data_IF_882137269271
#
_entry.id   IF_882137269271
#
_cell.length_a   1.000
_cell.length_b   1.000
_cell.length_c   1.000
_cell.angle_alpha   90.00
_cell.angle_beta   90.00
_cell.angle_gamma   90.00
#
_symmetry.space_group_name_H-M   'P 1'
#
loop_
_entity.id
_entity.type
_entity.pdbx_description
1 polymer ?
#
# COMPACT_ATOMS: atom_id res chain seq x y z
N UNK A 1 22.42 -14.03 2.48
CA UNK A 1 21.17 -13.22 2.85
C UNK A 1 21.50 -12.40 4.18
N UNK A 2 21.16 -11.11 4.65
CA UNK A 2 21.78 -10.58 5.64
C UNK A 2 20.42 -9.20 6.14
N UNK A 3 20.54 -9.17 7.87
CA UNK A 3 19.51 -8.34 8.64
C UNK A 3 20.39 -7.43 9.31
N UNK A 4 20.13 -6.63 9.34
CA UNK A 4 21.14 -5.39 10.42
C UNK A 4 20.23 -4.01 10.56
N UNK A 5 20.22 -3.52 11.78
CA UNK A 5 19.13 -2.79 12.17
C UNK A 5 20.17 -1.77 13.02
N UNK A 6 19.71 -0.25 12.74
CA UNK A 6 20.68 0.96 13.02
C UNK A 6 19.44 2.01 13.77
N UNK A 7 19.57 2.78 14.88
CA UNK A 7 18.85 3.47 15.40
C UNK A 7 18.44 4.74 14.21
N UNK A 8 16.82 4.97 13.99
CA UNK A 8 16.69 6.33 13.56
C UNK A 8 15.98 7.18 13.66
N UNK A 9 15.62 7.55 15.22
CA UNK A 9 15.13 8.25 15.53
C UNK A 9 14.38 8.08 17.22
N UNK A 10 13.95 9.60 17.98
CA UNK A 10 12.29 9.06 18.65
C UNK A 10 11.65 9.81 18.03
N UNK A 11 10.69 9.39 18.73
CA UNK A 11 9.28 9.96 18.54
C UNK A 11 8.94 10.94 19.42
N UNK A 12 8.19 11.72 19.28
CA UNK A 12 7.90 12.92 19.92
C UNK A 12 7.55 12.49 21.51
N UNK A 13 6.72 11.37 21.70
CA UNK A 13 6.33 10.88 22.90
C UNK A 13 7.58 9.93 23.22
N UNK A 14 8.86 10.03 22.77
CA UNK A 14 9.91 9.34 23.83
C UNK A 14 10.18 7.88 23.50
N UNK A 15 9.57 7.37 21.80
CA UNK A 15 9.61 5.73 21.67
C UNK A 15 10.83 5.83 20.57
N UNK A 16 11.80 5.07 20.86
CA UNK A 16 12.89 4.57 19.82
C UNK A 16 12.50 3.74 18.86
N UNK A 17 12.50 4.51 18.03
CA UNK A 17 12.78 3.82 16.36
C UNK A 17 14.04 3.39 15.62
N UNK A 18 14.21 2.41 15.20
CA UNK A 18 15.10 1.53 14.70
C UNK A 18 14.73 1.33 12.71
N UNK A 19 15.86 1.21 12.22
CA UNK A 19 15.77 1.25 10.71
C UNK A 19 16.74 -0.34 10.46
N UNK A 20 15.81 -1.17 9.50
CA UNK A 20 16.28 -2.20 9.55
C UNK A 20 16.48 -2.84 7.76
N UNK A 21 17.85 -2.79 7.39
CA UNK A 21 18.34 -3.09 6.65
C UNK A 21 18.41 -4.55 6.30
N UNK A 22 17.53 -5.15 5.23
CA UNK A 22 17.36 -6.53 4.53
C UNK A 22 18.28 -6.57 3.27
N UNK A 23 19.07 -8.01 2.97
CA UNK A 23 19.79 -7.84 1.90
C UNK A 23 20.08 -9.21 1.41
N UNK A 24 19.50 -9.35 0.29
CA UNK A 24 19.65 -10.53 -0.22
C UNK A 24 21.20 -10.81 -1.35
N UNK A 25 21.65 -12.27 -1.51
CA UNK A 25 22.72 -12.33 -2.07
C UNK A 25 22.78 -11.57 -3.51
N UNK A 26 21.37 -10.99 -4.41
CA UNK A 26 21.75 -10.95 -5.73
C UNK A 26 21.92 -9.00 -5.47
N UNK A 27 21.40 -8.68 -4.36
CA UNK A 27 22.37 -7.24 -3.94
C UNK A 27 21.18 -6.23 -3.94
N UNK A 28 19.92 -6.93 -3.95
CA UNK A 28 18.97 -6.07 -3.46
C UNK A 28 18.69 -6.00 -2.10
N UNK A 29 18.42 -4.63 -1.96
CA UNK A 29 18.10 -4.31 -0.65
C UNK A 29 16.77 -3.46 0.02
N UNK A 30 16.28 -4.00 0.84
CA UNK A 30 15.37 -3.34 1.29
C UNK A 30 15.21 -2.62 2.66
N UNK A 31 14.75 -1.40 3.08
CA UNK A 31 14.85 -0.77 4.00
C UNK A 31 13.23 -0.77 4.95
N UNK A 32 13.47 -0.90 6.31
CA UNK A 32 12.11 -1.02 6.83
C UNK A 32 12.22 0.10 8.14
N UNK A 33 11.57 0.61 8.37
CA UNK A 33 11.39 1.21 9.72
C UNK A 33 9.80 0.55 10.79
N UNK A 34 10.45 0.33 12.40
CA UNK A 34 9.23 0.32 12.78
C UNK A 34 8.30 1.19 13.16
N UNK A 35 8.60 2.80 12.89
CA UNK A 35 7.52 3.73 12.57
C UNK A 35 6.91 3.52 11.82
N UNK A 36 5.45 3.20 11.38
CA UNK A 36 4.33 3.07 10.56
C UNK A 36 4.43 1.59 9.68
N UNK A 37 5.43 0.82 10.28
CA UNK A 37 6.26 -0.56 9.27
C UNK A 37 6.41 0.34 7.95
N UNK A 38 7.15 1.39 7.82
CA UNK A 38 7.26 2.10 6.62
C UNK A 38 8.50 1.54 5.98
N UNK A 39 8.23 1.03 4.76
CA UNK A 39 9.67 1.17 3.46
C UNK A 39 10.01 2.32 3.47
N UNK A 40 11.39 2.13 3.87
CA UNK A 40 11.67 3.76 3.41
C UNK A 40 12.40 3.12 1.93
N UNK A 41 13.46 2.62 1.88
CA UNK A 41 14.01 1.98 0.62
C UNK A 41 13.93 0.55 -0.26
N UNK A 42 13.73 0.73 -1.50
CA UNK A 42 14.08 -0.76 -2.31
C UNK A 42 14.80 0.21 -3.48
N UNK A 43 16.06 -0.71 -3.13
CA UNK A 43 17.32 -0.39 -4.04
C UNK A 43 17.44 -1.90 -4.63
N UNK A 44 17.03 -1.91 -6.45
CA UNK A 44 16.71 -2.86 -7.58
C UNK A 44 17.89 -2.64 -8.49
N UNK A 45 18.36 -3.73 -9.11
CA UNK A 45 19.68 -3.58 -10.30
C UNK A 45 18.77 -2.98 -11.23
N UNK A 46 19.34 -2.07 -12.55
CA UNK A 46 18.47 -1.91 -13.78
C UNK A 46 19.28 -3.10 -14.51
N UNK A 47 19.39 -3.03 -16.28
CA UNK A 47 19.78 -4.15 -16.98
C UNK A 47 21.44 -3.68 -16.85
N UNK A 48 21.71 -2.98 -16.65
CA UNK A 48 23.20 -2.77 -16.38
C UNK A 48 24.20 -2.70 -15.24
N UNK A 49 22.87 -3.47 -14.35
CA UNK A 49 23.41 -3.66 -12.82
C UNK A 49 23.50 -2.55 -12.10
N UNK A 50 23.40 -1.38 -12.50
CA UNK A 50 23.27 -0.33 -11.43
C UNK A 50 21.90 -0.22 -10.45
N UNK A 51 21.93 -0.55 -9.20
CA UNK A 51 21.39 0.16 -8.23
C UNK A 51 20.59 1.09 -7.87
N UNK A 52 19.54 1.42 -7.88
CA UNK A 52 18.51 2.46 -7.74
C UNK A 52 17.23 2.55 -6.51
N UNK A 53 16.99 3.50 -5.61
CA UNK A 53 16.04 3.40 -4.71
C UNK A 53 14.50 4.00 -5.57
N UNK A 54 13.57 2.84 -5.44
CA UNK A 54 12.69 2.63 -6.25
C UNK A 54 11.27 2.74 -5.71
N UNK A 55 11.29 3.28 -4.58
CA UNK A 55 10.08 4.27 -3.52
C UNK A 55 10.78 5.99 -3.26
N UNK A 56 9.52 6.13 -3.43
CA UNK A 56 9.40 7.90 -2.43
C UNK A 56 9.71 7.47 -0.92
N UNK A 57 10.16 8.45 -0.26
CA UNK A 57 10.39 8.67 1.06
C UNK A 57 10.59 9.93 1.67
N UNK A 58 11.34 9.32 2.73
CA UNK A 58 12.29 10.58 3.41
C UNK A 58 13.51 9.75 4.33
N UNK A 59 14.77 10.64 4.33
CA UNK A 59 15.81 10.07 4.98
C UNK A 59 15.76 10.01 6.48
N UNK A 60 14.82 10.66 7.03
CA UNK A 60 14.48 10.63 8.48
C UNK A 60 13.71 10.63 9.09
N UNK A 61 13.54 10.31 10.42
CA UNK A 61 12.42 9.85 11.18
C UNK A 61 11.05 11.35 10.94
N UNK A 62 11.94 12.15 11.37
CA UNK A 62 11.24 13.74 11.14
C UNK A 62 10.46 13.93 10.09
N UNK A 63 11.26 13.69 8.64
CA UNK A 63 9.81 13.63 7.42
C UNK A 63 8.99 12.93 7.40
N UNK A 64 9.10 11.44 7.82
CA UNK A 64 7.88 10.43 8.30
C UNK A 64 6.90 11.23 9.29
N UNK A 65 7.37 12.03 9.93
CA UNK A 65 6.55 12.57 11.20
C UNK A 65 5.72 13.58 10.75
N UNK A 66 5.84 14.57 10.11
CA UNK A 66 5.52 15.72 9.54
C UNK A 66 4.93 16.11 8.39
N UNK A 67 6.15 15.05 6.93
CA UNK A 67 5.56 15.33 6.06
C UNK A 67 5.14 14.42 5.09
N UNK A 68 4.68 12.89 6.15
CA UNK A 68 4.18 11.83 5.41
C UNK A 68 2.75 12.19 4.48
N UNK A 69 3.03 11.56 2.91
CA UNK A 69 1.48 11.26 2.23
C UNK A 69 1.56 9.93 2.21
N UNK A 70 1.45 9.35 3.72
CA UNK A 70 1.65 7.84 3.58
C UNK A 70 3.03 6.81 2.89
N UNK A 71 3.73 7.25 2.49
CA UNK A 71 5.20 6.80 1.79
C UNK A 71 5.34 5.54 2.60
N UNK A 72 5.30 4.79 1.88
CA UNK A 72 6.02 2.62 2.73
C UNK A 72 5.03 3.10 3.53
N UNK A 73 3.91 3.19 4.27
CA UNK A 73 3.58 2.68 5.46
C UNK A 73 2.59 1.70 5.39
N UNK A 74 2.79 1.07 6.43
CA UNK A 74 1.54 -0.18 6.95
C UNK A 74 0.49 0.82 6.91
N UNK A 75 -0.91 0.39 6.03
CA UNK A 75 -2.20 1.32 6.56
C UNK A 75 -3.18 0.25 7.32
N UNK A 76 -3.68 1.02 8.62
CA UNK A 76 -4.73 0.17 9.05
C UNK A 76 -5.29 0.83 9.93
N UNK A 77 -6.56 0.90 10.83
CA UNK A 77 -7.36 -0.75 10.46
C UNK A 77 -8.22 -0.97 9.32
N UNK A 78 -8.48 0.02 8.54
CA UNK A 78 -9.10 0.14 7.41
C UNK A 78 -8.43 0.97 6.37
N UNK A 79 -7.70 0.28 5.57
CA UNK A 79 -7.48 0.98 3.93
C UNK A 79 -8.07 1.49 3.51
N UNK A 80 -7.93 2.56 2.75
CA UNK A 80 -8.89 3.37 2.01
C UNK A 80 -10.39 3.69 2.91
N UNK A 81 -11.11 4.60 1.90
CA UNK A 81 -12.10 5.18 2.53
C UNK A 81 -13.16 4.33 3.02
N UNK A 82 -13.83 4.92 4.09
CA UNK A 82 -15.28 4.80 4.77
C UNK A 82 -16.29 6.00 4.58
N UNK A 83 -17.18 5.83 3.72
CA UNK A 83 -17.87 6.81 3.37
C UNK A 83 -18.94 7.69 5.14
N UNK A 84 -18.56 9.21 4.99
CA UNK A 84 -19.07 9.52 6.13
C UNK A 84 -18.34 9.29 7.40
N UNK A 85 -17.54 8.93 7.81
CA UNK A 85 -16.33 8.06 8.94
C UNK A 85 -17.50 7.27 10.10
N UNK A 86 -18.92 6.50 9.03
CA UNK A 86 -19.66 6.21 9.61
C UNK A 86 -19.18 4.30 8.85
N UNK A 87 -19.85 3.28 10.14
CA UNK A 87 -20.54 1.97 9.27
C UNK A 87 -21.57 1.42 10.22
N UNK A 88 -22.11 0.30 10.16
CA UNK A 88 -23.19 -0.39 10.65
C UNK A 88 -22.39 -1.70 10.78
N UNK A 89 -22.33 -2.19 11.79
CA UNK A 89 -22.01 -3.79 12.45
C UNK A 89 -22.90 -4.83 13.45
N UNK A 90 -23.32 -5.49 13.32
CA UNK A 90 -24.71 -6.12 13.90
C UNK A 90 -26.07 -5.15 14.37
N UNK A 91 -26.33 -4.19 13.89
CA UNK A 91 -27.01 -3.18 13.82
C UNK A 91 -26.95 -2.03 14.57
N UNK A 92 -25.38 -2.23 15.46
CA UNK A 92 -25.03 -0.96 15.97
C UNK A 92 -23.67 -0.27 14.85
N UNK A 93 -24.29 1.12 15.31
CA UNK A 93 -23.22 2.64 14.62
C UNK A 93 -22.51 2.62 15.30
N UNK A 94 -21.50 2.80 14.13
CA UNK A 94 -19.57 2.97 14.85
C UNK A 94 -19.67 4.49 13.69
N UNK A 95 -18.74 5.64 14.72
CA UNK A 95 -18.56 6.54 14.19
C UNK A 95 -16.94 6.85 14.52
N UNK A 96 -16.54 7.08 12.89
CA UNK A 96 -14.55 7.13 13.10
C UNK A 96 -14.31 8.53 12.70
N UNK A 97 -13.05 9.17 12.73
CA UNK A 97 -12.92 10.49 12.52
C UNK A 97 -12.99 10.26 10.98
N UNK A 98 -13.65 11.76 10.90
CA UNK A 98 -13.39 12.45 9.26
C UNK A 98 -12.30 13.06 9.06
N UNK A 99 -11.39 12.79 8.86
CA UNK A 99 -9.97 12.55 8.37
C UNK A 99 -9.91 13.21 7.34
N UNK A 100 -10.70 12.72 6.21
CA UNK A 100 -10.12 13.22 4.42
C UNK A 100 -11.80 13.79 4.10
N UNK A 101 -11.88 15.32 4.50
CA UNK A 101 -13.08 15.67 3.91
C UNK A 101 -14.29 15.33 4.71
N UNK A 102 -15.51 14.43 4.35
CA UNK A 102 -16.61 14.36 4.64
C UNK A 102 -16.48 12.80 5.35
N UNK A 103 -14.89 12.16 4.91
CA UNK A 103 -15.38 10.72 5.28
C UNK A 103 -13.84 10.25 6.15
N UNK A 104 -13.49 8.85 6.27
CA UNK A 104 -12.80 8.83 6.83
C UNK A 104 -11.94 7.68 5.95
N UNK A 105 -10.29 8.13 6.27
CA UNK A 105 -9.81 7.61 5.37
C UNK A 105 -8.63 6.65 6.19
N UNK A 106 -7.80 5.69 5.78
CA UNK A 106 -6.81 4.95 6.18
C UNK A 106 -6.61 4.49 8.02
N UNK A 107 -7.37 4.58 8.48
CA UNK A 107 -7.51 4.18 9.75
C UNK A 107 -7.56 5.46 10.77
N UNK A 108 -7.64 6.40 9.98
CA UNK A 108 -7.72 7.47 10.84
C UNK A 108 -7.03 8.76 11.66
N UNK A 109 -7.10 9.67 12.61
CA UNK A 109 -5.96 10.39 12.73
C UNK A 109 -4.56 9.54 13.65
N UNK A 110 -4.20 8.64 13.90
CA UNK A 110 -3.24 7.92 14.32
C UNK A 110 -3.62 6.71 13.97
N UNK A 111 -3.48 5.99 12.35
CA UNK A 111 -3.88 4.90 12.13
C UNK A 111 -2.24 4.25 11.98
N UNK A 112 -2.03 2.72 11.45
CA UNK A 112 -1.09 2.26 11.69
C UNK A 112 0.23 2.28 10.93
N UNK A 113 0.23 3.61 10.03
CA UNK A 113 1.41 4.40 10.36
C UNK A 113 1.58 5.20 10.40
N UNK A 114 1.71 5.47 11.71
CA UNK A 114 1.76 6.17 12.95
C UNK A 114 2.18 6.02 14.04
N UNK A 115 2.42 4.61 14.14
CA UNK A 115 2.78 3.97 15.86
C UNK A 115 3.92 3.40 15.67
N UNK A 116 4.45 3.36 16.71
CA UNK A 116 5.72 2.12 16.74
C UNK A 116 5.14 0.65 16.70
N UNK A 117 5.61 -0.11 16.24
CA UNK A 117 5.60 -1.72 16.15
C UNK A 117 6.68 -2.25 17.01
N UNK A 118 6.17 -3.29 17.53
CA UNK A 118 7.26 -3.83 17.74
C UNK A 118 7.92 -4.62 16.94
N UNK A 119 9.38 -4.82 17.06
CA UNK A 119 10.15 -5.43 15.60
C UNK A 119 10.82 -6.56 16.40
N UNK A 120 10.67 -8.11 15.62
CA UNK A 120 11.90 -9.01 15.44
C UNK A 120 12.20 -9.59 14.21
N UNK A 121 13.61 -9.37 14.20
CA UNK A 121 14.12 -10.15 13.27
C UNK A 121 14.10 -11.92 13.34
N UNK A 122 13.56 -12.08 12.06
CA UNK A 122 13.62 -13.57 11.43
C UNK A 122 14.51 -14.18 11.10
N UNK A 123 15.85 -14.57 11.47
CA UNK A 123 16.92 -14.97 10.81
C UNK A 123 16.61 -16.94 9.74
N UNK A 124 16.87 -16.53 8.96
CA UNK A 124 16.34 -17.80 7.64
C UNK A 124 17.61 -17.77 6.51
N UNK A 125 17.92 -19.07 6.17
CA UNK A 125 19.05 -19.22 5.25
C UNK A 125 18.60 -19.20 3.96
N UNK A 126 17.13 -18.51 3.41
CA UNK A 126 16.57 -18.93 2.28
C UNK A 126 15.36 -17.34 2.68
N UNK A 127 15.43 -16.78 3.30
CA UNK A 127 14.64 -15.55 3.66
C UNK A 127 14.80 -14.43 4.61
N UNK A 128 15.70 -13.24 4.46
CA UNK A 128 15.74 -12.42 4.93
C UNK A 128 14.25 -11.69 5.65
N UNK A 129 13.79 -12.16 6.84
CA UNK A 129 12.57 -11.64 7.54
C UNK A 129 12.44 -10.54 8.49
N UNK A 130 11.21 -9.85 8.72
CA UNK A 130 11.19 -8.57 10.06
C UNK A 130 9.99 -9.04 9.99
N UNK A 131 9.65 -9.55 11.41
CA UNK A 131 8.08 -9.63 12.00
C UNK A 131 7.82 -8.06 12.78
N UNK A 132 6.99 -7.40 12.56
CA UNK A 132 6.33 -6.15 13.15
C UNK A 132 4.97 -6.58 13.96
N UNK A 133 4.69 -6.24 15.18
CA UNK A 133 3.69 -6.57 15.97
C UNK A 133 3.40 -5.11 16.65
N UNK A 134 1.76 -5.51 16.49
CA UNK A 134 1.30 -3.95 16.87
C UNK A 134 -0.03 -4.72 17.94
N UNK A 135 -0.74 -3.96 19.05
CA UNK A 135 -2.15 -4.44 19.94
C UNK A 135 -2.63 -3.08 19.75
N UNK A 136 -3.58 -2.66 18.96
CA UNK A 136 -4.60 -1.59 18.57
C UNK A 136 -5.80 -2.26 19.59
N UNK A 137 -6.10 -0.96 20.60
CA UNK A 137 -6.61 -1.19 21.47
C UNK A 137 -8.42 -0.93 21.06
N UNK A 138 -9.01 -1.67 21.71
CA UNK A 138 -10.86 -1.57 21.93
C UNK A 138 -10.71 -0.27 21.64
N UNK A 139 -11.79 0.62 21.00
CA UNK A 139 -12.11 1.36 20.75
C UNK A 139 -11.16 2.87 20.55
N UNK A 140 -9.73 2.15 20.08
CA UNK A 140 -8.62 2.79 18.93
C UNK A 140 -9.05 3.21 17.62
N UNK A 141 -9.10 4.51 17.42
CA UNK A 141 -9.88 5.12 16.37
C UNK A 141 -11.37 5.07 16.04
N UNK A 142 -11.93 4.39 16.89
CA UNK A 142 -13.28 4.43 16.71
C UNK A 142 -13.88 2.59 16.71
N UNK A 143 -12.55 1.78 16.34
CA UNK A 143 -12.98 0.42 15.90
C UNK A 143 -13.43 -0.33 17.24
N UNK A 144 -13.99 -1.07 17.24
CA UNK A 144 -14.73 -2.58 18.15
C UNK A 144 -13.35 -3.28 18.07
N UNK A 145 -13.04 -3.92 19.29
CA UNK A 145 -12.35 -4.63 19.51
C UNK A 145 -11.29 -4.66 19.86
N UNK A 146 -9.98 -5.07 21.10
CA UNK A 146 -8.74 -5.42 20.32
C UNK A 146 -8.22 -5.83 19.29
N UNK A 147 -7.37 -5.50 18.93
CA UNK A 147 -7.22 -6.16 17.40
C UNK A 147 -5.64 -6.66 17.57
N UNK A 148 -4.76 -7.77 17.45
CA UNK A 148 -3.57 -8.15 18.09
C UNK A 148 -3.16 -8.27 16.24
N UNK A 149 -1.86 -7.73 15.62
CA UNK A 149 -1.63 -7.32 14.19
C UNK A 149 -0.30 -8.03 14.00
N UNK A 150 0.02 -8.77 13.24
CA UNK A 150 1.14 -9.21 13.13
C UNK A 150 1.25 -9.25 11.49
N UNK A 151 2.53 -8.26 11.14
CA UNK A 151 2.99 -8.00 9.48
C UNK A 151 4.38 -9.11 9.47
N UNK A 152 4.66 -9.45 8.45
CA UNK A 152 6.37 -10.35 8.11
C UNK A 152 6.74 -9.52 6.66
N UNK A 153 7.60 -9.02 6.81
CA UNK A 153 8.59 -8.67 5.69
C UNK A 153 8.98 -9.81 5.38
N UNK A 154 9.21 -10.41 3.68
CA UNK A 154 10.33 -11.30 3.74
C UNK A 154 10.89 -10.64 2.62
N UNK A 155 12.47 -11.08 2.46
CA UNK A 155 13.02 -10.54 1.10
C UNK A 155 13.66 -11.94 0.73
N UNK A 156 13.75 -12.48 -0.49
CA UNK A 156 14.10 -13.85 -0.74
C UNK A 156 14.94 -13.68 -2.07
N UNK A 157 15.86 -14.42 -2.16
CA UNK A 157 17.12 -14.58 -3.28
C UNK A 157 16.72 -14.62 -4.60
N UNK A 158 14.79 -13.97 -4.77
CA UNK A 158 14.64 -14.49 -6.31
C UNK A 158 13.84 -13.03 -6.47
N UNK A 159 14.59 -11.91 -5.90
CA UNK A 159 14.37 -10.03 -5.93
C UNK A 159 13.02 -10.23 -5.54
N UNK A 160 12.12 -10.64 -4.45
CA UNK A 160 10.41 -10.81 -4.14
C UNK A 160 11.06 -9.96 -2.49
N UNK A 161 10.33 -9.23 -2.32
CA UNK A 161 9.63 -8.33 -1.27
C UNK A 161 8.01 -8.86 -1.20
N UNK A 162 8.03 -10.05 0.14
CA UNK A 162 6.83 -10.39 0.27
C UNK A 162 5.96 -9.54 1.87
N UNK A 163 5.43 -9.39 1.49
CA UNK A 163 4.42 -9.07 2.86
C UNK A 163 3.34 -9.91 3.68
N UNK A 164 3.45 -10.21 4.77
CA UNK A 164 2.29 -11.33 4.87
C UNK A 164 1.25 -10.14 6.33
N UNK A 165 0.34 -10.47 6.18
CA UNK A 165 -0.24 -10.08 7.38
C UNK A 165 -1.44 -10.73 8.08
N UNK A 166 -1.01 -10.38 9.43
CA UNK A 166 -2.08 -11.96 10.30
C UNK A 166 -2.72 -11.20 11.46
N UNK A 167 -3.90 -11.37 11.76
CA UNK A 167 -4.28 -10.74 12.99
C UNK A 167 -5.56 -11.45 13.15
N UNK A 168 -6.09 -11.03 14.64
CA UNK A 168 -7.03 -11.41 15.16
C UNK A 168 -7.49 -10.54 16.24
N UNK A 169 -8.92 -10.55 16.67
CA UNK A 169 -9.72 -10.25 17.49
C UNK A 169 -10.43 -10.40 18.38
N UNK A 170 -10.87 -9.74 19.75
CA UNK A 170 -12.08 -10.46 20.59
C UNK A 170 -12.95 -9.63 20.47
N UNK A 171 -13.37 -9.29 19.69
CA UNK A 171 -14.90 -8.71 19.35
C UNK A 171 -14.96 -8.47 17.31
N UNK A 172 -16.43 -9.14 17.43
CA UNK A 172 -16.66 -8.54 15.59
C UNK A 172 -16.01 -6.96 15.68
N UNK A 173 -14.78 -6.75 14.52
CA UNK A 173 -14.58 -5.50 13.85
C UNK A 173 -14.45 -5.47 12.52
N UNK A 174 -14.40 -3.93 11.84
CA UNK A 174 -13.94 -4.51 10.47
C UNK A 174 -12.44 -4.32 10.47
N UNK A 175 -11.71 -4.78 9.03
CA UNK A 175 -10.22 -4.88 9.04
C UNK A 175 -9.94 -5.28 7.07
N UNK A 176 -9.24 -4.17 6.64
CA UNK A 176 -8.59 -3.99 5.40
C UNK A 176 -7.13 -3.54 5.63
N UNK A 177 -6.06 -4.54 5.54
CA UNK A 177 -4.45 -3.72 5.47
C UNK A 177 -3.73 -3.59 4.54
N UNK A 178 -2.97 -3.12 4.24
CA UNK A 178 -2.21 -2.51 2.96
C UNK A 178 -0.85 -2.30 3.33
N UNK A 179 0.03 -2.12 1.96
CA UNK A 179 1.20 -1.23 2.50
C UNK A 179 1.15 0.05 1.15
N UNK A 180 0.93 1.19 2.08
CA UNK A 180 1.34 2.31 0.77
C UNK A 180 2.67 3.07 0.42
N UNK A 181 2.96 2.10 -0.15
CA UNK A 181 4.44 2.52 -0.76
C UNK A 181 4.14 2.90 -2.67
N UNK A 182 4.84 4.30 -2.92
CA UNK A 182 4.81 4.66 -3.45
C UNK A 182 6.33 4.24 -4.41
N UNK A 183 5.99 3.95 -5.85
CA UNK A 183 7.35 3.26 -6.82
C UNK A 183 7.32 4.50 -7.82
N UNK A 184 8.78 4.38 -8.09
CA UNK A 184 8.81 4.80 -9.39
C UNK A 184 10.08 4.64 -9.74
N UNK A 185 10.30 3.13 -11.01
CA UNK A 185 11.37 2.21 -10.95
C UNK A 185 12.33 3.04 -12.02
N UNK A 186 12.20 4.06 -12.24
CA UNK A 186 13.20 5.17 -12.69
C UNK A 186 14.16 5.81 -12.05
N UNK A 187 13.95 5.59 -10.55
CA UNK A 187 14.14 6.19 -9.74
C UNK A 187 13.93 7.52 -9.16
N UNK A 188 13.03 8.16 -10.07
CA UNK A 188 12.90 9.73 -9.99
C UNK A 188 11.78 10.39 -11.47
N UNK A 189 11.83 11.64 -11.35
CA UNK A 189 10.72 11.72 -12.33
C UNK A 189 9.45 11.80 -12.00
N UNK A 190 8.95 11.33 -13.26
CA UNK A 190 7.13 11.25 -13.47
C UNK A 190 6.98 9.52 -13.63
N UNK A 191 5.95 8.67 -13.44
CA UNK A 191 5.76 7.72 -13.77
C UNK A 191 5.25 7.41 -14.66
N UNK A 192 4.64 8.39 -15.39
CA UNK A 192 3.70 8.69 -16.73
C UNK A 192 4.23 7.40 -18.32
N UNK A 193 5.86 7.32 -17.88
CA UNK A 193 6.32 6.65 -18.84
C UNK A 193 6.34 5.30 -18.86
N UNK A 194 6.07 4.62 -17.37
CA UNK A 194 5.53 3.43 -17.24
C UNK A 194 5.12 2.52 -18.17
N UNK A 195 5.26 1.42 -18.19
CA UNK A 195 3.86 0.61 -18.85
C UNK A 195 3.43 -0.28 -17.66
N UNK A 196 1.91 -0.13 -17.35
CA UNK A 196 1.48 -1.09 -17.03
C UNK A 196 0.50 -1.76 -17.46
N UNK A 197 0.43 -3.07 -16.68
CA UNK A 197 -0.37 -3.95 -17.00
C UNK A 197 -1.55 -4.44 -15.79
N UNK A 198 -2.45 -4.31 -15.86
CA UNK A 198 -3.50 -4.98 -14.74
C UNK A 198 -4.58 -6.05 -14.87
N UNK A 199 -4.16 -7.18 -13.93
CA UNK A 199 -5.31 -8.46 -14.25
C UNK A 199 -6.51 -7.87 -13.69
N UNK A 200 -7.30 -7.17 -14.23
CA UNK A 200 -8.64 -6.70 -14.04
C UNK A 200 -9.52 -6.39 -15.31
N UNK A 201 -10.63 -6.89 -15.13
CA UNK A 201 -11.66 -6.70 -16.28
C UNK A 201 -12.26 -5.39 -15.88
N UNK A 202 -12.55 -4.97 -14.57
CA UNK A 202 -14.13 -4.08 -13.98
C UNK A 202 -12.48 -3.58 -12.63
N UNK A 203 -13.70 -1.91 -12.73
CA UNK A 203 -13.23 -1.41 -11.24
C UNK A 203 -14.06 -1.12 -10.66
N UNK A 204 -14.26 -0.27 -9.23
CA UNK A 204 -15.48 0.03 -8.60
C UNK A 204 -15.38 1.87 -9.04
N UNK A 205 -16.18 2.42 -9.73
CA UNK A 205 -16.52 3.48 -10.10
C UNK A 205 -16.32 4.78 -8.80
N UNK A 206 -16.11 5.92 -8.73
CA UNK A 206 -16.20 6.44 -7.41
C UNK A 206 -17.10 8.04 -7.40
N UNK A 207 -17.61 8.12 -6.65
CA UNK A 207 -18.68 9.96 -6.86
C UNK A 207 -17.38 11.07 -6.60
N UNK A 208 -18.07 12.42 -6.46
CA UNK A 208 -16.51 13.21 -6.76
C UNK A 208 -16.12 13.17 -4.84
N UNK A 209 -16.50 12.34 -4.51
CA UNK A 209 -15.61 12.24 -2.96
C UNK A 209 -15.11 10.98 -2.44
N UNK A 210 -14.54 10.43 -4.16
CA UNK A 210 -13.60 9.08 -4.03
C UNK A 210 -14.43 7.92 -2.92
N UNK A 211 -15.84 8.15 -3.22
CA UNK A 211 -16.53 6.95 -2.19
C UNK A 211 -17.31 6.08 -3.35
N UNK A 212 -16.38 5.09 -3.63
CA UNK A 212 -17.02 3.84 -4.39
C UNK A 212 -18.81 4.25 -4.80
N UNK A 213 -19.26 4.23 -5.56
CA UNK A 213 -20.78 4.03 -5.91
C UNK A 213 -21.55 2.97 -5.68
N UNK A 214 -20.70 1.56 -5.29
CA UNK A 214 -21.72 0.03 -5.32
C UNK A 214 -21.14 -0.64 -6.48
N UNK A 215 -21.28 0.42 -7.96
CA UNK A 215 -20.86 -0.58 -8.92
C UNK A 215 -19.85 -0.96 -9.36
N UNK A 216 -19.87 -1.98 -9.76
CA UNK A 216 -18.88 -3.04 -10.34
C UNK A 216 -18.74 -3.09 -12.28
N UNK A 217 -17.69 -2.09 -12.46
CA UNK A 217 -17.90 -1.31 -13.88
C UNK A 217 -16.67 -2.24 -14.65
N UNK A 218 -16.96 -2.30 -16.11
CA UNK A 218 -15.87 -2.98 -16.92
C UNK A 218 -14.85 -2.09 -17.17
N UNK A 219 -13.99 -2.22 -17.32
CA UNK A 219 -13.05 -1.48 -17.80
C UNK A 219 -12.65 -1.05 -19.40
N UNK A 220 -13.23 -1.55 -19.62
CA UNK A 220 -13.03 -2.04 -21.23
C UNK A 220 -13.78 -0.68 -21.95
N UNK A 221 -13.04 -0.10 -22.99
CA UNK A 221 -13.44 1.19 -24.12
C UNK A 221 -13.69 2.28 -22.81
N UNK A 222 -12.47 2.30 -21.47
CA UNK A 222 -12.86 3.33 -20.82
C UNK A 222 -10.72 3.87 -20.69
N UNK A 223 -10.74 5.05 -20.25
CA UNK A 223 -9.02 5.17 -19.91
C UNK A 223 -8.73 4.23 -19.15
N UNK A 224 -9.18 3.73 -17.90
CA UNK A 224 -8.66 2.58 -16.74
C UNK A 224 -8.37 1.49 -17.44
N UNK A 225 -8.98 1.01 -18.83
CA UNK A 225 -8.03 -0.15 -19.23
C UNK A 225 -6.52 -0.67 -19.32
N UNK A 226 -6.16 -1.19 -18.71
CA UNK A 226 -4.89 -1.71 -18.29
C UNK A 226 -4.96 -3.09 -18.48
N UNK A 227 -5.75 -3.75 -18.96
CA UNK A 227 -5.96 -5.00 -19.34
C UNK A 227 -4.36 -5.54 -20.71
N UNK A 228 -3.78 -5.08 -21.11
CA UNK A 228 -2.74 -4.76 -22.14
C UNK A 228 -1.76 -4.21 -21.36
N UNK A 229 -1.17 -4.32 -21.84
CA UNK A 229 0.60 -3.32 -21.50
C UNK A 229 0.55 -2.05 -21.58
N UNK A 230 0.15 -0.86 -21.40
CA UNK A 230 0.24 1.05 -21.99
C UNK A 230 0.83 1.39 -20.78
N UNK A 231 1.33 2.61 -21.31
CA UNK A 231 1.92 3.71 -20.58
C UNK A 231 1.08 4.48 -19.88
N UNK A 232 1.48 4.15 -18.40
CA UNK A 232 0.50 5.25 -17.14
C UNK A 232 -0.40 6.71 -17.86
N UNK A 233 0.52 7.51 -18.55
CA UNK A 233 0.29 8.68 -19.01
C UNK A 233 -0.28 8.49 -20.19
N UNK A 234 -0.46 7.60 -21.30
CA UNK A 234 -1.25 7.61 -22.38
C UNK A 234 -2.60 7.99 -22.19
N UNK A 235 -3.52 7.51 -21.40
CA UNK A 235 -4.82 7.59 -21.33
C UNK A 235 -5.16 8.99 -19.54
N UNK A 236 -4.51 9.37 -18.75
CA UNK A 236 -4.34 10.22 -17.60
C UNK A 236 -5.27 11.24 -18.05
N UNK A 237 -5.24 12.04 -18.96
CA UNK A 237 -5.72 13.26 -19.06
C UNK A 237 -7.22 13.46 -19.86
N UNK A 238 -7.50 12.32 -20.32
CA UNK A 238 -8.81 11.85 -21.12
C UNK A 238 -9.73 12.77 -20.31
N UNK A 239 -11.06 13.09 -21.16
CA UNK A 239 -12.12 13.73 -20.66
C UNK A 239 -13.07 12.68 -20.10
N UNK A 240 -12.62 11.83 -19.32
CA UNK A 240 -13.77 10.97 -18.03
C UNK A 240 -13.65 11.26 -17.03
N UNK A 241 -14.95 11.11 -16.69
CA UNK A 241 -15.90 11.39 -15.21
C UNK A 241 -14.72 11.23 -13.70
N UNK A 242 -14.33 9.79 -14.23
CA UNK A 242 -13.67 9.33 -13.00
C UNK A 242 -12.31 9.82 -12.90
N UNK A 243 -11.95 9.86 -14.36
CA UNK A 243 -10.19 10.33 -13.88
C UNK A 243 -10.46 11.99 -13.56
N UNK A 244 -11.71 13.11 -13.79
CA UNK A 244 -11.71 14.40 -13.35
C UNK A 244 -12.18 14.28 -12.05
N UNK A 245 -13.07 13.43 -11.52
CA UNK A 245 -12.81 13.72 -9.82
C UNK A 245 -11.65 12.96 -9.35
N UNK A 246 -10.51 11.80 -10.03
CA UNK A 246 -9.76 11.60 -8.86
C UNK A 246 -8.23 12.54 -8.84
N UNK A 247 -8.07 13.07 -10.44
CA UNK A 247 -7.08 13.82 -11.00
C UNK A 247 -6.47 13.08 -11.64
N UNK A 248 -6.19 11.68 -11.78
CA UNK A 248 -5.72 10.61 -12.31
C UNK A 248 -6.29 9.44 -12.05
N UNK A 249 -5.17 8.52 -11.96
CA UNK A 249 -5.82 7.35 -11.37
C UNK A 249 -6.15 7.11 -10.15
N UNK A 250 -6.99 6.88 -9.04
CA UNK A 250 -7.21 6.81 -8.01
C UNK A 250 -8.63 5.43 -7.97
N UNK A 251 -8.59 4.37 -7.95
CA UNK A 251 -8.81 3.55 -8.38
C UNK A 251 -9.08 2.36 -8.02
N UNK A 252 -9.74 1.54 -7.02
CA UNK A 252 -9.76 0.17 -6.97
C UNK A 252 -10.30 -0.63 -8.07
N UNK A 253 -9.21 -1.65 -8.33
CA UNK A 253 -9.55 -2.47 -9.65
C UNK A 253 -9.79 -4.05 -8.20
N UNK A 254 -10.81 -4.46 -9.87
CA UNK A 254 -11.78 -5.52 -9.21
C UNK A 254 -10.42 -6.74 -9.83
N UNK A 255 -9.58 -7.42 -8.95
CA UNK A 255 -9.11 -8.07 -9.48
C UNK A 255 -9.85 -9.42 -9.73
N UNK A 256 -8.97 -10.03 -10.87
CA UNK A 256 -9.74 -11.55 -11.91
C UNK A 256 -9.27 -12.33 -10.63
N UNK A 257 -10.65 -13.18 -10.38
CA UNK A 257 -10.41 -14.50 -9.49
C UNK A 257 -10.05 -15.75 -9.90
N UNK A 258 -8.73 -15.76 -10.18
CA UNK A 258 -8.17 -17.06 -10.65
C UNK A 258 -8.24 -18.36 -9.74
N UNK A 259 -8.05 -19.54 -10.33
CA UNK A 259 -8.23 -20.50 -9.19
C UNK A 259 -7.15 -20.94 -8.43
N UNK A 260 -6.52 -19.69 -8.15
CA UNK A 260 -5.22 -19.66 -7.49
C UNK A 260 -5.27 -18.65 -6.23
N UNK A 261 -5.41 -18.95 -5.12
CA UNK A 261 -5.40 -18.00 -4.08
C UNK A 261 -4.59 -16.78 -4.20
N UNK A 262 -2.93 -17.35 -4.07
CA UNK A 262 -2.23 -16.52 -4.25
C UNK A 262 -1.95 -16.06 -6.07
N UNK A 263 -2.08 -14.81 -6.67
CA UNK A 263 -1.97 -14.72 -7.96
C UNK A 263 -1.75 -12.99 -8.17
N UNK A 264 -0.98 -13.27 -9.76
CA UNK A 264 -0.66 -12.19 -9.98
C UNK A 264 -2.04 -11.10 -10.70
N UNK A 265 -1.83 -9.64 -9.47
CA UNK A 265 -2.53 -8.03 -9.65
C UNK A 265 -1.76 -7.51 -10.69
N UNK A 266 -0.07 -7.07 -11.10
CA UNK A 266 -0.29 -6.42 -12.27
C UNK A 266 1.07 -6.72 -12.50
N UNK A 267 1.85 -5.95 -13.29
CA UNK A 267 2.81 -5.73 -14.26
C UNK A 267 3.61 -4.78 -14.44
N UNK A 268 4.40 -3.63 -14.09
CA UNK A 268 4.85 -2.76 -13.70
C UNK A 268 6.08 -2.61 -14.95
N UNK A 269 6.65 -1.68 -16.24
CA UNK A 269 7.80 -2.03 -16.73
C UNK A 269 7.89 -0.17 -16.86
N UNK A 270 9.61 -0.04 -16.56
CA UNK A 270 9.71 1.45 -17.00
C UNK A 270 11.16 0.85 -17.91
N UNK A 271 10.92 1.24 -19.60
CA UNK A 271 11.93 1.01 -20.42
C UNK A 271 12.90 1.48 -20.20
N UNK A 272 13.76 2.85 -19.83
CA UNK A 272 14.88 3.03 -19.77
C UNK A 272 15.70 2.42 -19.04
N UNK A 273 15.76 1.90 -17.51
CA UNK A 273 15.86 0.98 -17.04
C UNK A 273 16.02 0.00 -17.28
N UNK A 274 14.86 -0.65 -18.08
CA UNK A 274 14.49 -1.99 -17.91
C UNK A 274 13.76 -2.70 -17.01
N UNK A 275 13.68 -2.20 -15.61
CA UNK A 275 12.90 -2.83 -14.53
C UNK A 275 11.90 -3.06 -14.41
N UNK A 276 11.36 -4.27 -14.05
CA UNK A 276 10.29 -5.06 -14.39
C UNK A 276 9.92 -4.94 -12.26
N UNK A 277 8.37 -5.07 -12.03
CA UNK A 277 8.03 -5.29 -10.75
C UNK A 277 6.25 -6.12 -11.33
N UNK A 278 6.54 -6.71 -10.56
CA UNK A 278 5.42 -7.90 -10.71
C UNK A 278 4.50 -7.63 -8.98
N UNK A 279 3.42 -7.70 -9.45
CA UNK A 279 2.42 -7.12 -7.87
C UNK A 279 1.70 -8.62 -7.82
N UNK A 280 2.02 -9.44 -6.62
CA UNK A 280 1.24 -10.84 -6.59
C UNK A 280 0.06 -10.68 -5.46
N UNK A 281 -0.96 -10.99 -5.08
CA UNK A 281 -1.23 -10.90 -3.83
C UNK A 281 -2.72 -12.30 -4.01
N UNK A 282 -3.15 -12.28 -2.38
CA UNK A 282 -4.34 -12.57 -2.10
C UNK A 282 -5.79 -12.26 -1.96
N UNK A 283 -5.67 -10.96 -2.24
CA UNK A 283 -6.85 -9.94 -1.45
C UNK A 283 -7.43 -9.53 -3.20
N UNK A 284 -9.33 -9.40 -3.10
CA UNK A 284 -10.15 -9.21 -4.26
C UNK A 284 -9.62 -8.12 -5.08
N UNK A 285 -8.75 -7.25 -4.61
CA UNK A 285 -8.75 -5.91 -5.06
C UNK A 285 -7.63 -5.19 -5.08
N UNK A 286 -7.24 -4.57 -5.97
CA UNK A 286 -6.29 -3.29 -5.49
C UNK A 286 -6.11 -1.98 -6.17
N UNK A 287 -6.04 -1.16 -5.42
CA UNK A 287 -5.99 0.71 -5.27
C UNK A 287 -4.68 0.75 -6.16
N UNK A 288 -5.22 1.23 -7.50
CA UNK A 288 -3.50 2.04 -8.23
C UNK A 288 -3.84 3.29 -8.27
N UNK A 289 -2.95 3.78 -7.09
CA UNK A 289 -2.65 5.42 -7.21
C UNK A 289 -1.80 6.18 -8.12
N UNK A 290 -2.04 7.15 -9.14
CA UNK A 290 -0.98 7.74 -9.82
C UNK A 290 -0.14 8.60 -9.18
N UNK A 291 -0.47 9.39 -7.97
CA UNK A 291 0.59 9.81 -6.96
C UNK A 291 0.02 11.65 -7.36
N UNK A 292 -1.33 11.41 -7.79
CA UNK A 292 -2.08 12.71 -8.20
C UNK A 292 -2.11 14.05 -6.81
N UNK A 293 -1.87 14.10 -5.82
CA UNK A 293 -2.13 14.97 -5.07
C UNK A 293 -0.39 15.30 -4.69
N UNK A 294 0.77 14.36 -4.93
CA UNK A 294 2.00 15.00 -5.07
C UNK A 294 2.18 16.32 -5.77
N UNK A 295 2.26 17.90 -4.80
CA UNK A 295 2.37 18.90 -5.56
C UNK A 295 3.59 19.72 -5.97
N UNK A 296 5.06 18.82 -4.80
CA UNK A 296 6.24 19.83 -5.24
C UNK A 296 6.32 20.14 -3.95
N UNK A 297 5.44 20.22 -2.95
CA UNK A 297 6.34 20.42 -1.65
C UNK A 297 7.07 19.70 -0.37
N UNK A 298 6.97 18.59 -0.97
CA UNK A 298 8.19 17.75 -0.37
C UNK A 298 9.14 17.50 -0.96
N UNK A 299 10.68 17.96 -0.72
CA UNK A 299 11.65 17.37 -0.78
C UNK A 299 12.15 16.01 -0.23
N UNK A 300 11.80 15.11 -0.84
CA UNK A 300 12.43 13.63 -0.38
C UNK A 300 13.42 13.58 -0.37
N UNK A 301 14.48 11.96 -0.56
CA UNK A 301 15.11 11.45 -0.65
C UNK A 301 16.61 11.96 -1.64
N UNK A 302 17.52 12.32 -0.93
CA UNK A 302 18.42 13.01 -1.66
C UNK A 302 18.31 14.43 -2.71
N UNK A 303 17.48 14.91 -1.86
CA UNK A 303 16.32 16.35 -2.12
C UNK A 303 16.18 15.91 -3.46
N UNK A 304 15.18 14.85 -3.52
CA UNK A 304 14.21 14.53 -4.98
C UNK A 304 13.10 15.32 -4.35
N UNK A 305 12.31 16.20 -5.10
CA UNK A 305 11.07 16.95 -5.09
C UNK A 305 9.99 15.75 -5.70
N UNK A 306 8.94 15.65 -5.45
CA UNK A 306 7.81 15.29 -5.46
C UNK A 306 6.90 16.18 -5.98
N UNK A 307 6.65 16.16 -6.94
CA UNK A 307 5.53 16.56 -7.86
C UNK A 307 4.44 15.55 -8.33
N UNK A 308 3.42 15.73 -8.89
CA UNK A 308 2.37 15.45 -9.41
C UNK A 308 2.49 13.92 -10.65
N UNK A 309 2.49 12.55 -10.01
CA UNK A 309 2.66 11.87 -10.89
C UNK A 309 4.46 10.99 -10.26
N UNK A 310 4.63 11.78 -9.53
CA UNK A 310 6.49 11.05 -9.52
C UNK A 310 6.35 10.14 -8.96
N UNK A 311 5.07 9.17 -8.34
CA UNK A 311 4.83 7.87 -8.10
C UNK A 311 3.73 6.65 -8.00
N UNK A 312 3.77 5.71 -7.72
CA UNK A 312 2.50 5.42 -8.27
C UNK A 312 2.61 4.41 -7.16
N UNK A 313 1.20 4.09 -6.44
CA UNK A 313 0.50 2.88 -5.63
C UNK A 313 0.02 1.29 -6.15
N UNK A 314 0.21 0.48 -5.80
CA UNK A 314 -0.08 -0.61 -5.39
C UNK A 314 -0.48 -1.24 -4.73
N UNK A 315 -1.81 -0.86 -4.01
CA UNK A 315 -2.29 -1.26 -2.54
C UNK A 315 -3.71 -2.36 -2.48
N UNK A 316 -2.56 -3.50 -2.81
CA UNK A 316 -3.68 -4.92 -2.54
C UNK A 316 -4.59 -4.49 -1.28
N UNK A 317 -5.80 -4.68 -1.59
CA UNK A 317 -6.88 -4.34 -0.54
C UNK A 317 -8.18 -5.41 -0.62
N UNK A 318 -9.28 -5.18 0.48
CA UNK A 318 -10.29 -5.08 -0.15
C UNK A 318 -10.99 -3.69 -0.35
N UNK A 319 -12.44 -3.70 -1.71
CA UNK A 319 -12.74 -2.52 -1.89
C UNK A 319 -13.06 -1.46 -0.60
N UNK A 320 -12.97 -0.44 -1.00
CA UNK A 320 -12.86 0.97 -0.90
C UNK A 320 -14.43 0.97 0.21
N UNK A 321 -14.94 0.80 1.11
CA UNK A 321 -16.23 1.31 1.91
C UNK A 321 -17.50 -0.07 1.96
N UNK A 322 -16.77 -1.10 1.78
CA UNK A 322 -16.81 -2.42 1.81
C UNK A 322 -17.86 -2.73 2.92
N UNK A 323 -17.69 -2.08 4.31
CA UNK A 323 -18.63 -2.45 4.96
C UNK A 323 -20.32 -1.67 5.19
N UNK A 324 -20.22 -0.58 4.08
CA UNK A 324 -21.27 0.06 3.31
C UNK A 324 -21.78 -0.81 2.25
N UNK A 325 -21.54 -1.28 1.91
CA UNK A 325 -21.50 -2.16 0.49
C UNK A 325 -22.22 -3.44 0.68
N UNK A 326 -22.78 -3.80 0.89
CA UNK A 326 -23.46 -5.28 0.88
C UNK A 326 -23.00 -6.07 -0.29
N UNK A 327 -22.75 -5.64 -1.67
CA UNK A 327 -22.32 -6.60 -2.47
C UNK A 327 -21.00 -6.85 -2.81
N UNK A 328 -20.08 -5.96 -1.55
CA UNK A 328 -18.59 -6.28 -1.68
C UNK A 328 -18.70 -7.01 -1.28
N UNK A 329 -17.00 -7.99 -1.10
CA UNK A 329 -16.28 -8.76 -0.37
C UNK A 329 -16.31 -8.05 1.06
N UNK A 330 -16.61 -8.76 1.97
CA UNK A 330 -16.86 -8.49 3.78
C UNK A 330 -15.81 -8.29 4.33
N UNK A 331 -15.31 -7.27 4.98
CA UNK A 331 -14.29 -7.12 5.59
C UNK A 331 -14.28 -7.43 7.12
N UNK A 332 -15.85 -7.97 7.33
CA UNK A 332 -15.63 -8.58 8.62
C UNK A 332 -14.78 -9.49 9.31
N UNK A 333 -14.27 -9.10 10.62
CA UNK A 333 -13.35 -9.97 11.47
C UNK A 333 -14.37 -10.91 12.81
N UNK A 334 -14.20 -11.57 12.44
CA UNK A 334 -15.13 -12.29 13.98
C UNK A 334 -14.20 -12.68 15.17
N UNK A 335 -14.03 -13.01 16.14
CA UNK A 335 -13.52 -13.82 17.68
C UNK A 335 -13.68 -14.94 17.07
N UNK A 336 -12.71 -15.62 17.15
CA UNK A 336 -11.69 -17.09 16.74
C UNK A 336 -11.91 -16.96 15.43
N UNK A 337 -11.78 -16.08 14.22
CA UNK A 337 -11.75 -15.88 12.76
C UNK A 337 -9.91 -15.44 13.24
N UNK A 338 -9.51 -15.84 12.01
CA UNK A 338 -7.75 -15.25 11.48
C UNK A 338 -7.97 -14.87 10.20
N UNK A 339 -7.72 -13.31 10.27
CA UNK A 339 -7.27 -12.28 9.35
C UNK A 339 -6.01 -13.14 8.55
N UNK A 340 -5.72 -12.91 7.31
CA UNK A 340 -4.83 -13.61 6.60
C UNK A 340 -4.50 -13.00 4.97
N UNK A 341 -3.79 -12.26 4.50
CA UNK A 341 -3.84 -12.07 3.66
C UNK A 341 -2.18 -11.67 3.02
N UNK A 342 -1.58 -11.85 1.85
CA UNK A 342 0.12 -11.94 1.39
C UNK A 342 -0.02 -10.96 0.38
N UNK A 343 0.80 -9.96 0.08
CA UNK A 343 1.09 -9.28 -1.02
C UNK A 343 2.80 -9.70 -1.37
N UNK A 344 3.03 -9.59 -2.29
CA UNK A 344 4.53 -9.43 -2.80
C UNK A 344 4.99 -8.71 -4.26
N UNK A 345 5.59 -8.14 -4.22
CA UNK A 345 6.92 -7.31 -5.11
C UNK A 345 7.71 -7.91 -5.50
N UNK A 346 7.93 -8.34 -6.65
CA UNK A 346 8.96 -9.31 -7.46
C UNK A 346 9.18 -8.63 -8.41
N UNK A 347 10.82 -8.20 -8.17
CA UNK A 347 11.43 -7.25 -9.40
C UNK A 347 12.73 -8.55 -10.56
N UNK A 348 12.20 -7.71 -11.41
CA UNK A 348 13.19 -8.40 -12.60
C UNK A 348 13.87 -7.69 -13.48
N UNK A 349 14.47 -7.15 -14.52
CA UNK A 349 14.93 -6.92 -15.95
C UNK A 349 14.71 -7.33 -17.20
N UNK A 350 14.11 -6.45 -18.04
CA UNK A 350 13.72 -6.63 -19.52
C UNK A 350 14.97 -5.73 -20.04
#
# INVERSE_FOLDING_TARGET
>A
MKITSDHFGVTPEGQEVQLFSLTNDQGMAVKITNFGGIITAINVPDRNGKLDDVVLGHETLEGYLHRSRYFGALIGRYANRIAHGRFCLRGAAYTLAKNNGENHLHGGLKGFDKVVWSAREIQDSEVASLELTYRSKDGEEGYPGNLETRVTYGLTNGNELRIEYFATTDQNTILNLTNHSYFNLAGGGTVLDHQLAINADNFTPVNKGLIPTGEIRSVKDTPLDFTCRTAIGARINNHDEQLCFAGGYDHNFVLRTETETFRKAATVYEPMTGRVMEVSTTQPGMQFYSGNFLDGSIAGKSGRVYIKHSGCCFETQHFPDSPNQPSFPSTLLKPGEEYRHTTSFKFSVE
#
